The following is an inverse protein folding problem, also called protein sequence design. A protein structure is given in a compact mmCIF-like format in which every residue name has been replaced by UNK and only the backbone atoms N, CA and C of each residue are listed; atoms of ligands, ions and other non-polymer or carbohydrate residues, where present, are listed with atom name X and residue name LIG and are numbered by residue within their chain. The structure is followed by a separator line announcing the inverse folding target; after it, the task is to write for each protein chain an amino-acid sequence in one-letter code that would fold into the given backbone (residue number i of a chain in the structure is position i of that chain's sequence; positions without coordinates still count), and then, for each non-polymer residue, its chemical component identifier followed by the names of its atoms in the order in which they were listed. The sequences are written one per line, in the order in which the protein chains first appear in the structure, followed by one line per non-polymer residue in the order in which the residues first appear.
data_IF_233016132724
#
_entry.id   IF_233016132724
#
_cell.length_a   1.000
_cell.length_b   1.000
_cell.length_c   1.000
_cell.angle_alpha   90.00
_cell.angle_beta   90.00
_cell.angle_gamma   90.00
#
_symmetry.space_group_name_H-M   'P 1'
#
loop_
_entity.id
_entity.type
_entity.pdbx_description
1 polymer ?
#
# COMPACT_ATOMS: atom_id res chain seq x y z
N UNK A 1 2.23 1.34 10.40
CA UNK A 1 1.37 0.96 9.02
C UNK A 1 2.19 1.68 7.42
N UNK A 2 2.61 2.61 7.67
CA UNK A 2 3.64 3.24 6.13
C UNK A 2 5.08 2.40 6.25
N UNK A 3 5.46 2.23 7.42
CA UNK A 3 6.73 1.22 7.48
C UNK A 3 6.61 0.00 6.73
N UNK A 4 5.40 -0.65 7.22
CA UNK A 4 5.37 -1.97 6.71
C UNK A 4 4.97 -1.89 4.97
N UNK A 5 4.36 -0.75 4.73
CA UNK A 5 3.73 -0.33 3.20
C UNK A 5 5.17 -0.70 2.15
N UNK A 6 6.01 0.37 2.98
CA UNK A 6 7.47 0.98 2.36
C UNK A 6 8.71 -0.37 2.31
N UNK A 7 8.39 -1.42 3.06
CA UNK A 7 9.47 -2.74 3.46
C UNK A 7 8.71 -3.52 2.11
N UNK A 8 7.06 -3.84 2.19
CA UNK A 8 6.52 -4.35 1.58
C UNK A 8 6.75 -4.01 -0.37
N UNK A 9 7.55 -2.72 -0.57
CA UNK A 9 7.36 -1.91 -1.76
C UNK A 9 9.15 -2.15 -1.79
N UNK A 10 10.06 -2.36 -0.74
CA UNK A 10 11.45 -2.62 -1.37
C UNK A 10 12.04 -4.27 -1.55
N UNK A 11 10.89 -5.11 -0.79
CA UNK A 11 11.24 -6.34 -0.70
C UNK A 11 10.72 -7.19 -2.08
N UNK A 12 9.66 -6.44 -2.16
CA UNK A 12 8.56 -7.01 -3.54
C UNK A 12 9.00 -6.36 -4.58
N UNK A 13 9.03 -4.91 -4.49
CA UNK A 13 9.08 -4.13 -5.83
C UNK A 13 10.73 -4.16 -6.32
N UNK A 14 11.37 -3.41 -5.33
CA UNK A 14 12.57 -2.65 -5.49
C UNK A 14 14.00 -3.72 -5.93
N UNK A 15 13.80 -4.50 -4.73
CA UNK A 15 14.77 -5.51 -4.60
C UNK A 15 15.23 -6.73 -5.72
N UNK A 16 13.85 -7.34 -6.48
CA UNK A 16 14.06 -8.38 -7.19
C UNK A 16 14.09 -7.64 -8.59
N UNK A 17 14.25 -5.96 -9.12
CA UNK A 17 14.41 -5.75 -10.63
C UNK A 17 15.99 -5.37 -10.26
N UNK A 18 16.37 -5.94 -11.60
CA UNK A 18 17.61 -5.55 -11.76
C UNK A 18 18.41 -4.15 -12.31
N UNK A 19 17.30 -3.35 -12.57
CA UNK A 19 17.26 -1.45 -12.80
C UNK A 19 17.21 -0.98 -11.51
N UNK A 20 17.63 0.78 -11.14
CA UNK A 20 17.10 1.44 -10.28
C UNK A 20 15.60 1.40 -9.84
N UNK A 21 14.99 1.55 -8.84
CA UNK A 21 13.79 1.73 -9.03
C UNK A 21 13.28 2.80 -8.14
N UNK A 22 12.22 3.46 -8.13
CA UNK A 22 11.86 4.67 -7.48
C UNK A 22 10.65 4.50 -6.46
N UNK A 23 10.41 4.85 -5.35
CA UNK A 23 9.43 4.96 -4.29
C UNK A 23 9.10 6.31 -3.89
N UNK A 24 7.46 6.28 -4.52
CA UNK A 24 6.93 7.89 -3.83
C UNK A 24 6.12 7.62 -2.80
N UNK A 25 6.14 8.50 -1.61
CA UNK A 25 5.47 8.32 -1.03
C UNK A 25 4.59 9.69 -0.90
N UNK A 26 3.60 9.92 -1.09
CA UNK A 26 2.74 10.78 -0.81
C UNK A 26 1.40 11.21 -0.05
N UNK A 27 1.43 12.06 0.83
CA UNK A 27 0.23 12.33 1.33
C UNK A 27 -0.50 13.71 1.25
N UNK A 28 -1.77 13.71 0.38
CA UNK A 28 -2.82 14.70 0.14
C UNK A 28 -3.86 14.78 1.38
N UNK A 29 -4.41 15.69 1.72
CA UNK A 29 -5.45 15.79 2.13
C UNK A 29 -6.60 16.21 1.37
N UNK A 30 -7.63 15.41 1.17
CA UNK A 30 -9.10 15.41 0.64
C UNK A 30 -10.02 15.29 1.14
N UNK A 31 -10.92 16.60 1.33
CA UNK A 31 -11.90 16.32 1.96
C UNK A 31 -11.54 16.58 3.70
N UNK A 32 -12.66 15.60 4.26
CA UNK A 32 -11.78 15.40 5.73
C UNK A 32 -11.00 14.02 5.76
N UNK A 33 -10.55 13.79 4.83
CA UNK A 33 -9.63 12.16 5.02
C UNK A 33 -8.28 12.74 4.30
N UNK A 34 -7.01 11.78 4.98
CA UNK A 34 -5.97 11.87 4.49
C UNK A 34 -5.69 10.54 3.22
N UNK A 35 -5.43 10.90 2.41
CA UNK A 35 -4.58 9.90 1.11
C UNK A 35 -3.31 9.81 1.06
N UNK A 36 -3.12 8.54 1.85
CA UNK A 36 -1.18 8.28 1.76
C UNK A 36 -1.13 7.32 0.86
N UNK A 37 -0.27 7.54 -0.19
CA UNK A 37 0.23 6.34 -1.15
C UNK A 37 1.59 6.47 -0.85
N UNK A 38 1.67 4.90 -1.08
CA UNK A 38 3.12 4.32 -1.59
C UNK A 38 3.16 3.81 -2.68
N UNK A 39 3.71 4.24 -3.77
CA UNK A 39 4.10 4.42 -5.27
C UNK A 39 5.04 3.33 -5.48
N UNK A 40 5.97 2.48 -5.90
CA UNK A 40 6.76 1.93 -6.45
C UNK A 40 6.74 2.05 -8.07
N UNK A 41 8.34 1.78 -8.90
CA UNK A 41 8.10 1.33 -10.19
C UNK A 41 8.75 0.03 -10.39
N UNK A 42 8.79 -0.69 -9.18
CA UNK A 42 9.27 -1.79 -9.13
C UNK A 42 8.61 -3.10 -10.35
N UNK A 43 8.75 -4.03 -9.75
CA UNK A 43 8.70 -5.32 -10.74
C UNK A 43 7.23 -5.47 -10.87
N UNK A 44 6.23 -4.96 -10.18
CA UNK A 44 4.76 -5.22 -9.68
C UNK A 44 4.54 -6.16 -9.10
N UNK A 45 3.30 -6.79 -9.08
CA UNK A 45 2.79 -8.02 -8.64
C UNK A 45 3.72 -9.33 -9.20
N UNK A 46 4.18 -9.87 -9.18
CA UNK A 46 5.04 -11.43 -9.44
C UNK A 46 4.03 -11.79 -10.02
N UNK A 47 3.90 -12.65 -11.64
CA UNK A 47 2.71 -13.26 -12.08
C UNK A 47 1.86 -14.41 -11.72
N UNK A 48 2.84 -14.69 -10.22
CA UNK A 48 1.95 -15.68 -9.44
C UNK A 48 0.63 -15.51 -8.65
N UNK A 49 0.39 -14.13 -8.55
CA UNK A 49 -0.52 -13.90 -7.71
C UNK A 49 -1.97 -12.82 -8.60
N UNK A 50 -2.23 -12.95 -9.45
CA UNK A 50 -3.51 -12.17 -10.32
C UNK A 50 -4.75 -13.18 -10.37
N UNK A 51 -5.13 -13.63 -8.97
CA UNK A 51 -6.26 -13.35 -8.45
C UNK A 51 -6.74 -12.55 -7.57
N UNK A 52 -7.82 -11.62 -8.24
CA UNK A 52 -8.31 -11.17 -7.20
C UNK A 52 -8.64 -11.84 -5.89
N UNK A 53 -8.08 -11.58 -4.55
CA UNK A 53 -8.50 -12.10 -3.12
C UNK A 53 -7.21 -13.25 -3.10
N UNK A 54 -6.27 -13.29 -3.50
CA UNK A 54 -4.92 -13.68 -2.44
C UNK A 54 -3.76 -13.27 -3.19
N UNK A 55 -3.15 -13.68 -1.94
CA UNK A 55 -1.56 -12.95 -1.59
C UNK A 55 -0.41 -13.27 -1.71
N UNK A 56 0.34 -12.53 -2.95
CA UNK A 56 1.79 -12.91 -2.93
C UNK A 56 2.87 -11.54 -1.77
N UNK A 57 2.91 -12.38 -0.97
CA UNK A 57 3.93 -11.47 0.40
C UNK A 57 3.40 -11.95 1.75
N UNK A 58 3.76 -13.33 2.16
CA UNK A 58 3.12 -14.23 2.97
C UNK A 58 1.36 -13.81 3.48
N UNK A 59 0.78 -12.82 3.49
CA UNK A 59 -0.51 -12.01 3.65
C UNK A 59 -0.59 -11.45 4.53
N UNK A 60 0.61 -11.67 5.47
CA UNK A 60 0.54 -10.83 7.22
C UNK A 60 0.54 -9.68 7.13
N UNK A 61 1.93 -9.28 6.55
CA UNK A 61 1.70 -7.75 6.25
C UNK A 61 0.71 -6.94 6.13
N UNK A 62 -0.15 -7.33 4.84
CA UNK A 62 -1.15 -6.48 4.12
C UNK A 62 -2.55 -6.70 5.53
N UNK A 63 -2.86 -8.05 5.81
CA UNK A 63 -3.42 -8.47 7.04
C UNK A 63 -3.66 -7.68 8.28
N UNK A 64 -2.45 -7.98 8.77
CA UNK A 64 -2.12 -6.77 9.72
C UNK A 64 -2.79 -5.28 9.63
N UNK A 65 -1.83 -4.33 8.56
CA UNK A 65 -2.45 -3.24 7.82
C UNK A 65 -3.92 -2.99 8.14
N UNK A 66 -5.14 -4.27 7.47
CA UNK A 66 -6.27 -4.28 7.20
C UNK A 66 -6.85 -4.59 8.92
N UNK A 67 -6.22 -5.09 9.51
CA UNK A 67 -6.96 -5.40 11.16
C UNK A 67 -7.00 -4.33 12.26
N UNK A 68 -5.52 -3.44 11.69
CA UNK A 68 -5.21 -2.34 12.49
C UNK A 68 -6.25 -0.96 12.12
N UNK A 69 -6.32 -0.96 10.73
CA UNK A 69 -7.04 0.27 10.47
C UNK A 69 -8.60 -0.45 10.81
N UNK A 70 -8.88 -1.73 10.52
CA UNK A 70 -10.57 -2.42 11.32
C UNK A 70 -10.44 -1.67 12.80
N UNK A 71 -9.77 -1.75 13.71
CA UNK A 71 -9.63 -1.39 15.46
C UNK A 71 -9.43 0.03 15.64
N UNK A 72 -8.71 0.85 14.55
CA UNK A 72 -8.80 2.18 14.83
C UNK A 72 -9.38 3.27 14.32
N UNK A 73 -10.50 2.88 13.15
CA UNK A 73 -11.03 3.88 11.96
C UNK A 73 -12.30 3.16 11.88
N UNK A 74 -12.59 1.90 12.00
CA UNK A 74 -13.53 0.92 11.80
C UNK A 74 -13.50 1.32 9.86
N UNK A 75 -15.09 0.88 9.60
CA UNK A 75 -15.10 1.25 8.28
C UNK A 75 -15.09 2.89 7.49
N UNK A 76 -14.24 3.65 8.24
CA UNK A 76 -14.19 4.91 7.79
C UNK A 76 -12.69 5.03 7.31
N UNK A 77 -11.86 3.97 7.51
CA UNK A 77 -10.61 3.83 6.40
C UNK A 77 -10.83 2.86 6.17
N UNK A 78 -10.07 2.69 4.62
CA UNK A 78 -10.08 2.02 3.58
C UNK A 78 -8.20 1.54 3.14
N UNK A 79 -8.18 0.82 3.15
CA UNK A 79 -6.30 0.07 2.42
C UNK A 79 -6.87 -0.49 1.04
N UNK A 80 -6.33 -0.18 0.09
CA UNK A 80 -6.34 -0.38 -1.33
C UNK A 80 -4.97 -0.98 -2.15
N UNK A 81 -4.74 -2.04 -2.79
CA UNK A 81 -3.35 -2.13 -3.42
C UNK A 81 -3.70 -2.62 -5.01
N UNK A 82 -3.30 -1.53 -5.56
CA UNK A 82 -3.42 -1.53 -7.41
C UNK A 82 -2.35 -1.88 -8.24
N UNK A 83 -1.74 -1.87 -9.47
CA UNK A 83 -1.26 -2.23 -9.79
C UNK A 83 -0.73 -0.59 -10.76
N UNK A 84 0.69 -0.33 -10.71
CA UNK A 84 1.12 0.27 -11.26
C UNK A 84 1.45 0.85 -12.63
N UNK A 85 1.12 1.30 -13.33
CA UNK A 85 1.70 1.55 -14.78
C UNK A 85 2.86 2.70 -15.41
N UNK A 86 3.38 1.86 -16.07
CA UNK A 86 3.74 0.63 -16.89
C UNK A 86 3.84 -0.41 -16.02
N UNK A 87 4.81 -0.49 -14.75
CA UNK A 87 5.16 -1.57 -13.36
C UNK A 87 5.23 -0.87 -12.62
N UNK A 88 4.94 -1.50 -11.55
CA UNK A 88 5.12 -1.68 -9.61
C UNK A 88 3.92 -1.39 -9.19
N UNK A 89 3.78 -0.98 -7.92
CA UNK A 89 2.57 -1.31 -7.26
C UNK A 89 2.31 0.10 -6.46
N UNK A 90 0.88 0.33 -6.33
CA UNK A 90 0.44 1.43 -5.80
C UNK A 90 -0.23 0.72 -4.13
N UNK A 91 0.51 1.39 -3.39
CA UNK A 91 -0.49 1.31 -1.73
C UNK A 91 -1.56 2.37 -1.49
N UNK A 92 -2.70 2.00 -1.49
CA UNK A 92 -3.14 3.30 -0.58
C UNK A 92 -3.94 3.32 0.54
N UNK A 93 -3.81 4.57 0.99
CA UNK A 93 -4.51 4.29 2.69
C UNK A 93 -5.11 5.71 2.81
N UNK A 94 -6.66 5.64 2.82
CA UNK A 94 -7.84 6.82 2.82
C UNK A 94 -7.90 6.34 4.06
N UNK A 95 -7.59 7.97 4.91
CA UNK A 95 -7.66 7.51 6.71
C UNK A 95 -8.23 8.76 7.23
N UNK A 96 -9.36 8.82 8.34
CA UNK A 96 -10.06 10.16 8.59
C UNK A 96 -9.32 11.17 9.02
N UNK A 97 -9.19 11.99 8.85
CA UNK A 97 -8.50 13.28 9.71
C UNK A 97 -9.37 13.47 10.87
N UNK A 98 -8.80 12.77 12.04
CA UNK A 98 -8.81 13.07 13.41
C UNK A 98 -9.29 14.86 13.93
N UNK A 99 -10.58 14.68 14.17
CA UNK A 99 -10.91 15.87 14.01
C UNK A 99 -10.16 16.14 15.52
N UNK A 100 -9.55 17.52 15.92
CA UNK A 100 -9.13 18.22 17.01
C UNK A 100 -10.42 18.08 17.62
N UNK A 101 -10.52 17.21 19.13
CA UNK A 101 -11.62 17.41 19.60
C UNK A 101 -11.48 18.61 20.93
#
# INVERSE_FOLDING_TARGET
MVQTLLENAIAHGVEPKATPSNIHVTLDVVGSNILLRVVDDGVGFSAGNTNTASTGGTGIGLANIRERLQAAYGARATFTLMANTPSGVIAELNLPIAGTT
#
